data_IF_301390327613
#
_entry.id   IF_301390327613
#
_cell.length_a   1.000
_cell.length_b   1.000
_cell.length_c   1.000
_cell.angle_alpha   90.00
_cell.angle_beta   90.00
_cell.angle_gamma   90.00
#
_symmetry.space_group_name_H-M   'P 1'
#
loop_
_entity.id
_entity.type
_entity.pdbx_description
1 polymer ?
#
# COMPACT_ATOMS: atom_id res chain seq x y z
N UNK A 1 -38.21 -10.75 8.67
CA UNK A 1 -36.62 -9.87 9.65
C UNK A 1 -36.05 -8.46 7.90
N UNK A 2 -36.24 -8.22 7.80
CA UNK A 2 -35.47 -7.30 6.53
C UNK A 2 -35.28 -5.49 7.17
N UNK A 3 -35.18 -5.55 8.23
CA UNK A 3 -35.30 -4.02 8.75
C UNK A 3 -33.98 -3.80 9.21
N UNK A 4 -33.11 -4.73 9.59
CA UNK A 4 -31.55 -4.68 10.50
C UNK A 4 -30.33 -4.32 9.36
N UNK A 5 -30.41 -4.27 8.03
CA UNK A 5 -29.46 -4.46 7.02
C UNK A 5 -29.27 -2.81 6.57
N UNK A 6 -29.80 -1.78 6.49
CA UNK A 6 -30.09 -0.59 6.08
C UNK A 6 -29.28 0.42 7.03
N UNK A 7 -28.70 0.52 8.18
CA UNK A 7 -27.73 1.26 8.81
C UNK A 7 -26.77 1.45 8.74
N UNK A 8 -25.93 0.43 7.98
CA UNK A 8 -24.36 0.31 8.10
C UNK A 8 -24.27 0.99 6.46
N UNK A 9 -25.20 1.88 5.74
CA UNK A 9 -24.99 2.30 4.61
C UNK A 9 -24.19 3.48 4.57
N UNK A 10 -24.22 4.30 5.64
CA UNK A 10 -24.57 5.50 5.66
C UNK A 10 -22.78 6.65 6.11
N UNK A 11 -22.25 5.75 6.69
CA UNK A 11 -20.51 5.48 7.32
C UNK A 11 -19.78 5.91 5.75
N UNK A 12 -20.58 5.68 4.58
CA UNK A 12 -19.03 5.73 3.62
C UNK A 12 -19.22 6.81 2.35
N UNK A 13 -19.86 7.60 3.10
CA UNK A 13 -20.43 9.25 2.24
C UNK A 13 -20.50 10.32 3.16
N UNK A 14 -19.40 10.53 4.20
CA UNK A 14 -19.00 11.29 4.57
C UNK A 14 -17.85 11.97 4.49
N UNK A 15 -17.38 12.49 2.88
CA UNK A 15 -15.98 13.08 2.66
C UNK A 15 -15.58 13.72 3.50
N UNK A 16 -14.06 13.65 3.93
CA UNK A 16 -13.50 14.42 4.98
C UNK A 16 -13.14 15.70 4.46
N UNK A 17 -13.80 16.90 4.29
CA UNK A 17 -13.37 17.78 3.73
C UNK A 17 -12.19 18.64 3.95
N UNK A 18 -12.29 19.00 5.61
CA UNK A 18 -11.36 20.08 6.13
C UNK A 18 -9.93 18.97 6.06
N UNK A 19 -10.10 17.81 6.06
CA UNK A 19 -8.65 17.09 6.28
C UNK A 19 -8.04 17.14 4.42
N UNK A 20 -8.79 16.71 4.04
CA UNK A 20 -8.42 16.55 2.39
C UNK A 20 -8.22 17.99 2.19
N UNK A 21 -9.21 19.38 2.30
CA UNK A 21 -8.24 20.96 1.93
C UNK A 21 -7.00 21.06 2.92
N UNK A 22 -6.85 20.66 3.86
CA UNK A 22 -5.56 21.39 4.49
C UNK A 22 -4.41 20.02 4.74
N UNK A 23 -4.83 18.47 4.12
CA UNK A 23 -4.02 17.83 4.18
C UNK A 23 -3.39 17.63 5.77
N UNK A 24 -4.26 17.83 6.56
CA UNK A 24 -3.62 17.37 8.02
C UNK A 24 -3.82 15.59 8.06
N UNK A 25 -5.27 15.18 7.43
CA UNK A 25 -4.76 13.66 7.11
C UNK A 25 -5.30 13.33 5.80
N UNK A 26 -4.75 12.63 4.89
CA UNK A 26 -4.58 12.10 3.38
C UNK A 26 -5.82 11.06 3.13
N UNK A 27 -7.07 11.06 3.82
CA UNK A 27 -7.58 9.27 3.38
C UNK A 27 -7.91 9.17 2.17
N UNK A 28 -8.39 8.19 1.96
CA UNK A 28 -8.73 7.63 0.51
C UNK A 28 -9.96 8.49 0.04
N UNK A 29 -10.83 9.16 0.30
CA UNK A 29 -11.94 10.10 -0.14
C UNK A 29 -11.52 10.84 -0.50
N UNK A 30 -10.61 11.62 -0.74
CA UNK A 30 -10.16 13.19 -0.94
C UNK A 30 -9.74 12.78 -2.69
N UNK A 31 -10.99 13.87 -2.62
CA UNK A 31 -10.57 14.00 -4.28
C UNK A 31 -9.60 14.24 -4.89
N UNK A 32 -9.43 14.56 -6.49
CA UNK A 32 -8.25 14.82 -6.74
C UNK A 32 -8.70 16.68 -6.91
N UNK A 33 -7.28 17.23 -6.60
CA UNK A 33 -7.32 19.09 -6.57
C UNK A 33 -7.06 19.46 -4.85
N UNK A 34 -7.65 18.59 -3.91
CA UNK A 34 -7.55 18.68 -2.74
C UNK A 34 -5.92 18.43 -2.31
N UNK A 35 -5.47 19.26 -1.18
CA UNK A 35 -4.05 19.53 -0.64
C UNK A 35 -3.75 17.67 0.03
N UNK A 36 -5.22 16.98 0.55
CA UNK A 36 -4.92 15.54 1.17
C UNK A 36 -4.82 14.58 0.04
N UNK A 37 -5.63 15.08 -0.74
CA UNK A 37 -5.04 14.05 -2.36
C UNK A 37 -3.61 13.87 -2.86
N UNK A 38 -3.37 15.09 -2.67
CA UNK A 38 -1.58 15.19 -3.19
C UNK A 38 -0.91 14.50 -2.52
N UNK A 39 -0.85 14.45 -1.02
CA UNK A 39 -0.70 13.81 0.04
C UNK A 39 -0.34 12.74 0.29
N UNK A 40 -1.56 12.16 -0.24
CA UNK A 40 -1.54 10.65 -0.58
C UNK A 40 -1.01 9.79 -1.87
N UNK A 41 -1.10 10.78 -2.56
CA UNK A 41 -0.47 10.40 -4.02
C UNK A 41 1.20 10.43 -4.19
N UNK A 42 1.79 11.37 -2.76
CA UNK A 42 3.17 11.30 -2.55
C UNK A 42 3.72 10.14 -1.88
N UNK A 43 2.87 9.95 -0.76
CA UNK A 43 2.89 8.75 0.04
C UNK A 43 2.97 7.10 -0.66
N UNK A 44 1.67 7.54 -1.49
CA UNK A 44 1.48 5.77 -2.35
C UNK A 44 3.11 5.77 -3.47
N UNK A 45 3.68 7.17 -3.79
CA UNK A 45 4.97 6.62 -4.89
C UNK A 45 6.07 6.33 -3.67
N UNK A 46 6.46 6.98 -2.83
CA UNK A 46 7.30 6.67 -2.00
C UNK A 46 7.07 5.54 -1.20
N UNK A 47 5.79 4.85 -1.13
CA UNK A 47 5.96 3.42 -0.71
C UNK A 47 6.00 2.64 -2.00
N UNK A 48 5.60 3.05 -2.92
CA UNK A 48 5.70 2.23 -4.43
C UNK A 48 7.53 2.08 -4.42
N UNK A 49 8.62 3.65 -4.55
CA UNK A 49 9.19 3.14 -4.49
C UNK A 49 10.09 2.18 -3.39
N UNK A 50 10.25 2.57 -2.35
CA UNK A 50 10.41 1.65 -1.24
C UNK A 50 10.25 0.18 -1.51
N UNK A 51 8.89 -0.51 -1.98
CA UNK A 51 8.91 -1.43 -2.42
C UNK A 51 9.63 -2.24 -3.97
N UNK A 52 9.99 -1.40 -4.74
CA UNK A 52 10.96 -1.76 -5.54
C UNK A 52 12.35 -1.82 -5.14
N UNK A 53 12.76 -0.83 -4.00
CA UNK A 53 14.56 -1.07 -3.42
C UNK A 53 14.14 -1.98 -2.98
N UNK A 54 12.94 -2.59 -2.14
CA UNK A 54 13.09 -3.85 -1.06
C UNK A 54 13.52 -5.01 -2.19
N UNK A 55 12.54 -5.02 -3.35
CA UNK A 55 12.29 -6.25 -4.36
C UNK A 55 13.96 -6.68 -5.01
N UNK A 56 14.36 -4.99 -5.60
CA UNK A 56 16.33 -5.12 -5.87
C UNK A 56 16.78 -5.94 -4.63
N UNK A 57 16.71 -5.20 -2.97
CA UNK A 57 17.43 -6.27 -2.02
C UNK A 57 17.49 -7.67 -1.77
N UNK A 58 16.20 -8.08 -1.93
CA UNK A 58 15.33 -9.80 -2.17
C UNK A 58 16.59 -10.49 -3.46
N UNK A 59 16.46 -9.60 -4.52
CA UNK A 59 16.67 -10.10 -5.91
C UNK A 59 18.47 -10.57 -5.85
N UNK A 60 19.02 -9.59 -4.80
CA UNK A 60 20.50 -9.25 -5.03
C UNK A 60 20.65 -10.85 -3.81
N UNK A 61 19.67 -10.92 -2.87
CA UNK A 61 20.53 -11.47 -1.18
C UNK A 61 20.02 -12.86 -2.19
N UNK A 62 18.94 -13.18 -2.85
CA UNK A 62 18.82 -14.60 -3.45
C UNK A 62 19.70 -15.03 -4.43
N UNK A 63 20.11 -14.15 -5.38
CA UNK A 63 21.08 -14.42 -6.16
C UNK A 63 22.50 -15.16 -5.69
N UNK A 64 22.58 -14.21 -4.24
CA UNK A 64 23.89 -14.47 -3.78
C UNK A 64 23.87 -15.81 -3.06
N UNK A 65 23.03 -16.47 -2.49
CA UNK A 65 22.63 -17.52 -2.42
C UNK A 65 23.03 -18.55 -3.48
N UNK A 66 23.17 -18.01 -5.09
CA UNK A 66 23.05 -19.06 -6.18
C UNK A 66 21.70 -19.53 -6.58
N UNK A 67 20.46 -18.64 -6.26
CA UNK A 67 19.23 -19.12 -6.92
C UNK A 67 18.74 -18.15 -7.80
N UNK A 68 18.71 -18.67 -9.04
CA UNK A 68 18.18 -18.07 -10.27
C UNK A 68 16.83 -17.68 -10.57
N UNK A 69 16.35 -16.89 -11.18
CA UNK A 69 14.87 -16.10 -11.12
C UNK A 69 14.23 -17.37 -11.80
N UNK A 70 13.04 -17.22 -11.59
CA UNK A 70 12.07 -18.60 -11.90
C UNK A 70 12.35 -20.08 -11.32
N UNK A 71 13.25 -20.41 -10.32
CA UNK A 71 13.54 -21.46 -9.65
C UNK A 71 12.78 -21.26 -8.53
N UNK A 72 12.29 -22.63 -7.96
CA UNK A 72 11.92 -22.78 -7.11
C UNK A 72 12.41 -22.31 -5.28
N UNK A 73 13.87 -22.44 -5.71
CA UNK A 73 14.74 -22.21 -4.62
C UNK A 73 14.70 -20.50 -4.34
N UNK A 74 14.77 -19.56 -5.37
CA UNK A 74 14.65 -18.14 -6.27
C UNK A 74 13.40 -17.70 -5.31
N UNK A 75 12.08 -18.35 -5.42
CA UNK A 75 10.50 -18.15 -5.21
C UNK A 75 10.67 -18.25 -3.78
N UNK A 76 11.03 -19.12 -3.11
CA UNK A 76 11.33 -19.76 -1.75
C UNK A 76 11.78 -19.12 -1.32
N UNK A 77 13.13 -18.33 -1.56
CA UNK A 77 14.13 -17.40 -0.71
C UNK A 77 13.28 -16.10 -0.55
N UNK A 78 12.98 -15.54 -1.81
CA UNK A 78 11.91 -14.45 -1.64
C UNK A 78 10.62 -14.29 -0.62
N UNK A 79 9.91 -15.57 -0.97
CA UNK A 79 8.93 -15.75 -0.09
C UNK A 79 9.31 -15.54 1.63
N UNK A 80 10.21 -15.79 1.77
CA UNK A 80 10.81 -16.53 3.20
C UNK A 80 11.73 -14.79 3.47
N UNK A 81 12.20 -13.88 2.65
CA UNK A 81 12.75 -12.48 2.95
C UNK A 81 11.65 -11.65 3.10
N UNK A 82 10.29 -11.43 2.47
CA UNK A 82 9.26 -11.09 2.68
C UNK A 82 8.35 -11.31 4.35
N UNK A 83 8.45 -12.65 4.60
CA UNK A 83 8.23 -12.75 5.94
C UNK A 83 8.76 -12.87 7.47
N UNK A 84 10.34 -12.30 7.03
CA UNK A 84 11.73 -11.76 7.73
C UNK A 84 11.69 -10.09 7.55
N UNK A 85 11.05 -9.44 6.20
CA UNK A 85 11.18 -8.09 6.35
C UNK A 85 9.99 -7.84 7.11
N UNK A 86 8.59 -8.22 7.49
CA UNK A 86 7.37 -7.34 8.52
C UNK A 86 7.81 -7.31 9.71
#
# INVERSE_FOLDING_TARGET
MVIVASLFALTGCANHPLDCATGLIAWDDCLPGTKGYTVRQESLKNLAVAKELQAAKDDAQCRSYGATPGSDAYVNCRVQLDKTGK
#
